data_IF_356331344854
#
_entry.id   IF_356331344854
#
_cell.length_a   1.000
_cell.length_b   1.000
_cell.length_c   1.000
_cell.angle_alpha   90.00
_cell.angle_beta   90.00
_cell.angle_gamma   90.00
#
_symmetry.space_group_name_H-M   'P 1'
#
loop_
_entity.id
_entity.type
_entity.pdbx_description
1 polymer ?
#
# COMPACT_ATOMS: atom_id res chain seq x y z
N UNK A 1 -1.30 -17.36 -25.74
CA UNK A 1 -0.94 -17.69 -26.69
C UNK A 1 -0.20 -18.95 -26.75
N UNK A 2 -0.46 -19.89 -27.59
CA UNK A 2 0.50 -21.00 -27.77
C UNK A 2 1.69 -20.59 -28.97
N UNK A 3 2.53 -21.92 -29.09
CA UNK A 3 3.99 -21.05 -29.99
C UNK A 3 3.65 -21.38 -31.14
N UNK A 4 2.43 -22.19 -31.46
CA UNK A 4 1.98 -21.98 -33.14
C UNK A 4 1.25 -20.59 -33.20
N UNK A 5 0.60 -19.45 -32.37
CA UNK A 5 0.39 -18.36 -32.36
C UNK A 5 1.23 -17.50 -32.90
N UNK A 6 2.38 -17.44 -32.24
CA UNK A 6 3.42 -16.63 -32.28
C UNK A 6 3.90 -16.66 -34.13
N UNK A 7 3.77 -17.67 -34.65
CA UNK A 7 4.33 -17.73 -35.76
C UNK A 7 3.00 -17.52 -36.95
N UNK A 8 2.40 -17.51 -36.44
CA UNK A 8 0.90 -16.80 -37.36
C UNK A 8 1.11 -15.29 -36.99
N UNK A 9 2.05 -14.39 -36.01
CA UNK A 9 2.22 -13.03 -36.24
C UNK A 9 3.60 -12.76 -36.48
N UNK A 10 4.15 -13.77 -36.97
CA UNK A 10 5.48 -13.54 -37.86
C UNK A 10 6.91 -13.72 -36.88
N UNK A 11 6.34 -14.20 -35.34
CA UNK A 11 7.35 -13.82 -34.73
C UNK A 11 8.67 -14.85 -34.50
N UNK A 12 9.60 -14.52 -34.89
CA UNK A 12 10.30 -15.82 -35.08
C UNK A 12 11.84 -15.59 -34.46
N UNK A 13 12.58 -16.12 -33.58
CA UNK A 13 13.74 -15.81 -32.89
C UNK A 13 14.90 -15.37 -34.34
N UNK A 14 15.59 -14.59 -33.84
CA UNK A 14 16.70 -13.64 -35.42
C UNK A 14 16.34 -13.39 -36.10
N UNK A 15 14.73 -13.02 -36.23
CA UNK A 15 13.96 -11.57 -37.18
C UNK A 15 13.91 -10.54 -36.81
N UNK A 16 13.92 -9.73 -37.20
CA UNK A 16 12.75 -8.19 -37.45
C UNK A 16 11.64 -8.19 -37.10
N UNK A 17 11.13 -7.92 -35.97
CA UNK A 17 9.76 -7.59 -36.20
C UNK A 17 8.98 -6.21 -36.17
N UNK A 18 8.02 -6.13 -36.26
CA UNK A 18 7.30 -4.45 -35.96
C UNK A 18 6.15 -5.02 -35.14
N UNK A 19 5.74 -4.77 -34.03
CA UNK A 19 4.24 -4.85 -33.59
C UNK A 19 3.59 -3.78 -33.19
N UNK A 20 2.63 -3.82 -34.00
CA UNK A 20 1.95 -2.54 -33.50
C UNK A 20 0.27 -2.81 -32.61
N UNK A 21 0.43 -1.94 -31.84
CA UNK A 21 -1.00 -2.64 -30.76
C UNK A 21 -2.18 -1.47 -31.09
N UNK A 22 -2.64 -1.77 -30.56
CA UNK A 22 -4.40 -0.68 -30.60
C UNK A 22 -4.20 0.29 -29.97
N UNK A 23 -3.19 0.08 -28.46
CA UNK A 23 -3.03 1.43 -27.64
C UNK A 23 -1.75 2.46 -28.26
N UNK A 24 -1.53 2.28 -29.88
CA UNK A 24 -0.84 3.19 -30.24
C UNK A 24 0.91 2.73 -30.21
N UNK A 25 1.28 1.79 -29.37
CA UNK A 25 2.44 1.62 -28.79
C UNK A 25 2.90 0.79 -30.17
N UNK A 26 3.89 1.09 -31.05
CA UNK A 26 4.81 0.62 -32.00
C UNK A 26 6.34 0.27 -31.29
N UNK A 27 6.47 -1.28 -31.66
CA UNK A 27 7.45 -2.15 -30.98
C UNK A 27 8.40 -2.60 -32.11
N UNK A 28 9.68 -2.18 -32.29
CA UNK A 28 10.64 -2.30 -33.55
C UNK A 28 12.25 -3.30 -33.65
N UNK A 29 11.93 -4.04 -33.47
CA UNK A 29 13.07 -5.20 -33.01
C UNK A 29 13.58 -6.38 -33.54
N UNK A 30 14.54 -7.00 -33.21
CA UNK A 30 14.91 -8.29 -33.85
C UNK A 30 14.56 -9.19 -32.13
N UNK A 31 13.88 -10.52 -32.52
CA UNK A 31 13.49 -11.24 -31.67
C UNK A 31 14.53 -12.42 -31.09
N UNK A 32 15.39 -11.87 -29.83
CA UNK A 32 16.14 -12.70 -29.45
C UNK A 32 15.87 -14.29 -28.62
N UNK A 33 15.16 -14.01 -27.87
CA UNK A 33 14.14 -15.55 -27.62
C UNK A 33 12.43 -15.01 -26.33
N UNK A 34 12.03 -16.36 -26.45
CA UNK A 34 10.85 -15.91 -25.73
C UNK A 34 10.76 -16.92 -24.35
N UNK A 35 10.82 -16.72 -23.30
CA UNK A 35 10.43 -17.40 -22.08
C UNK A 35 9.20 -17.92 -22.06
N UNK A 36 9.18 -19.20 -21.54
CA UNK A 36 7.85 -20.43 -21.57
C UNK A 36 7.55 -20.58 -20.01
N UNK A 37 6.50 -20.48 -19.93
CA UNK A 37 5.78 -21.68 -18.69
C UNK A 37 5.85 -23.09 -18.99
N UNK A 38 5.89 -23.79 -18.16
CA UNK A 38 5.65 -25.20 -18.08
C UNK A 38 5.20 -25.90 -19.11
N UNK A 39 3.74 -24.97 -19.75
CA UNK A 39 2.74 -25.54 -20.41
C UNK A 39 2.67 -24.70 -21.69
N UNK A 40 4.23 -24.59 -22.00
CA UNK A 40 4.67 -24.03 -23.50
C UNK A 40 3.91 -22.37 -23.69
N UNK A 41 3.23 -21.85 -23.07
CA UNK A 41 2.70 -20.43 -23.04
C UNK A 41 3.62 -19.51 -22.82
N UNK A 42 3.72 -18.16 -23.53
CA UNK A 42 5.04 -17.25 -23.75
C UNK A 42 4.66 -16.32 -22.49
N UNK A 43 5.46 -16.15 -21.91
CA UNK A 43 5.31 -15.11 -20.41
C UNK A 43 6.20 -13.85 -21.15
N UNK A 44 7.04 -14.16 -21.86
CA UNK A 44 8.18 -12.56 -22.01
C UNK A 44 8.81 -12.59 -23.52
N UNK A 45 9.51 -11.77 -24.37
CA UNK A 45 9.60 -11.57 -25.63
C UNK A 45 11.13 -10.74 -25.33
N UNK A 46 12.27 -11.07 -25.67
CA UNK A 46 12.87 -10.45 -25.33
C UNK A 46 13.51 -9.72 -27.14
N UNK A 47 13.70 -8.65 -26.94
CA UNK A 47 14.41 -7.85 -28.06
C UNK A 47 15.54 -7.25 -28.09
N UNK A 48 16.43 -7.26 -28.96
CA UNK A 48 17.89 -6.94 -29.42
C UNK A 48 17.20 -5.61 -30.56
N UNK A 49 18.13 -4.66 -30.64
CA UNK A 49 18.19 -3.62 -31.54
C UNK A 49 17.19 -2.96 -31.46
N UNK A 50 16.06 -3.15 -29.95
CA UNK A 50 15.15 -2.60 -30.09
C UNK A 50 14.34 -1.02 -30.00
N UNK A 51 13.30 -0.51 -30.86
CA UNK A 51 12.55 0.50 -30.49
C UNK A 51 10.87 0.09 -30.36
N UNK A 52 10.73 1.37 -29.19
CA UNK A 52 9.13 1.40 -28.68
C UNK A 52 9.06 3.44 -28.91
N UNK A 53 7.73 3.08 -29.39
CA UNK A 53 7.30 4.70 -29.47
C UNK A 53 5.80 4.36 -29.49
N UNK A 54 5.50 6.19 -29.29
CA UNK A 54 4.11 6.34 -28.83
C UNK A 54 3.80 6.79 -29.24
N UNK A 55 2.97 7.16 -30.66
CA UNK A 55 3.61 9.12 -31.98
C UNK A 55 4.66 8.99 -31.86
N UNK A 56 5.13 10.13 -31.77
CA UNK A 56 6.42 11.05 -32.03
C UNK A 56 7.48 10.94 -30.66
N UNK A 57 6.93 10.00 -29.68
CA UNK A 57 7.82 9.77 -28.46
C UNK A 57 8.59 8.70 -28.13
N UNK A 58 9.48 8.56 -28.09
CA UNK A 58 10.46 7.61 -28.10
C UNK A 58 10.20 6.99 -26.23
N UNK A 59 9.32 5.60 -26.17
CA UNK A 59 9.81 4.99 -24.53
C UNK A 59 10.54 4.26 -24.67
N UNK A 60 11.81 4.09 -25.96
CA UNK A 60 12.19 2.80 -25.37
C UNK A 60 13.38 2.91 -26.99
N UNK A 61 14.70 2.90 -26.20
CA UNK A 61 16.14 3.28 -27.63
C UNK A 61 17.14 1.99 -27.55
N UNK A 62 17.04 1.61 -28.61
CA UNK A 62 18.21 0.65 -28.94
C UNK A 62 19.54 0.96 -28.21
N UNK A 63 20.03 1.38 -27.83
CA UNK A 63 21.29 2.20 -26.70
C UNK A 63 20.98 1.41 -25.78
N UNK A 64 19.64 1.57 -25.39
CA UNK A 64 19.39 1.26 -23.53
C UNK A 64 19.25 -0.39 -23.54
N UNK A 65 19.88 -0.99 -24.77
CA UNK A 65 19.73 -2.42 -24.65
C UNK A 65 19.00 -3.69 -24.78
N UNK A 66 18.50 -4.38 -23.96
CA UNK A 66 17.40 -5.44 -24.39
C UNK A 66 15.88 -4.54 -23.87
N UNK A 67 15.40 -5.06 -24.79
CA UNK A 67 13.83 -4.98 -24.67
C UNK A 67 12.99 -6.26 -24.30
N UNK A 68 13.13 -6.53 -22.89
CA UNK A 68 11.78 -7.19 -22.24
C UNK A 68 10.43 -7.14 -22.34
N UNK A 69 9.63 -7.97 -23.02
CA UNK A 69 8.46 -7.33 -23.18
C UNK A 69 7.37 -8.51 -22.86
N UNK A 70 6.66 -8.41 -21.19
CA UNK A 70 5.87 -9.67 -20.65
C UNK A 70 4.75 -9.56 -21.39
N UNK A 71 4.22 -10.29 -21.73
CA UNK A 71 2.87 -10.72 -22.80
C UNK A 71 1.79 -11.36 -21.67
N UNK A 72 0.93 -10.49 -21.43
CA UNK A 72 -0.24 -10.98 -20.52
C UNK A 72 -1.69 -10.28 -21.25
N UNK A 73 -2.65 -11.20 -20.99
CA UNK A 73 -4.11 -10.65 -21.46
C UNK A 73 -4.91 -10.00 -20.41
N UNK A 74 -4.52 -9.84 -19.22
CA UNK A 74 -5.02 -9.19 -18.32
C UNK A 74 -3.83 -8.47 -17.38
N UNK A 75 -3.74 -7.26 -17.61
CA UNK A 75 -3.27 -6.79 -15.53
C UNK A 75 -4.76 -6.43 -14.31
N UNK A 76 -4.13 -7.13 -13.28
CA UNK A 76 -5.60 -7.32 -12.44
C UNK A 76 -5.69 -5.54 -11.74
N UNK A 77 -4.07 -5.34 -11.47
CA UNK A 77 -3.53 -3.93 -10.97
C UNK A 77 -2.46 -3.45 -11.23
N UNK A 78 -2.10 -2.29 -11.37
CA UNK A 78 -0.83 -1.76 -11.50
C UNK A 78 -0.25 -0.76 -10.33
N UNK A 79 0.65 -0.58 -8.96
CA UNK A 79 1.13 0.19 -8.56
C UNK A 79 1.91 1.01 -9.15
N UNK A 80 1.94 2.66 -9.03
CA UNK A 80 2.51 3.35 -8.99
C UNK A 80 3.46 4.20 -8.15
N UNK A 81 3.42 3.22 -7.28
CA UNK A 81 3.99 3.97 -6.18
C UNK A 81 5.29 3.72 -6.09
N UNK A 82 6.25 4.61 -5.39
CA UNK A 82 7.85 4.87 -4.96
C UNK A 82 8.03 3.70 -4.88
N UNK A 83 8.76 2.85 -5.09
CA UNK A 83 9.71 1.57 -4.18
C UNK A 83 10.47 1.76 -3.14
N UNK A 84 10.63 2.99 -2.80
CA UNK A 84 11.78 3.49 -2.01
C UNK A 84 10.90 4.62 -0.80
N UNK A 85 10.97 4.39 0.50
CA UNK A 85 10.45 5.23 1.32
C UNK A 85 11.04 6.59 1.28
N UNK A 86 12.35 6.97 0.71
CA UNK A 86 12.68 8.39 0.65
C UNK A 86 12.79 8.71 -0.64
N UNK A 87 12.02 7.96 -1.40
CA UNK A 87 11.59 8.64 -3.01
C UNK A 87 10.56 8.92 -3.10
N UNK A 88 9.80 9.26 -2.31
CA UNK A 88 8.39 9.75 -1.81
C UNK A 88 8.16 11.42 -2.23
N UNK A 89 8.52 11.46 -3.59
CA UNK A 89 8.26 12.98 -4.38
C UNK A 89 6.72 13.21 -4.41
N UNK A 90 6.20 13.96 -4.09
CA UNK A 90 4.62 14.03 -4.51
C UNK A 90 4.34 14.53 -6.06
N UNK A 91 4.91 12.88 -6.64
CA UNK A 91 4.37 12.54 -8.15
C UNK A 91 2.82 12.35 -8.50
N UNK A 92 2.04 12.10 -7.37
CA UNK A 92 0.24 12.07 -7.52
C UNK A 92 -0.22 12.86 -8.43
N UNK A 93 -0.22 12.84 -9.44
CA UNK A 93 -1.27 13.60 -9.64
C UNK A 93 -2.64 12.84 -9.79
N UNK A 94 -2.87 14.71 -8.11
CA UNK A 94 -4.78 14.51 -7.60
C UNK A 94 -5.30 13.83 -8.62
N UNK A 95 -5.85 12.95 -8.40
CA UNK A 95 -7.20 12.38 -8.78
C UNK A 95 -8.40 13.29 -9.20
N UNK A 96 -8.79 13.68 -10.84
CA UNK A 96 -9.81 14.52 -10.85
C UNK A 96 -11.18 14.54 -10.50
N UNK A 97 -11.35 13.03 -10.56
CA UNK A 97 -12.43 11.90 -9.65
C UNK A 97 -12.33 12.35 -8.66
N UNK A 98 -13.68 13.08 -7.75
CA UNK A 98 -13.80 13.39 -6.97
C UNK A 98 -14.47 12.09 -6.26
N UNK A 99 -13.45 11.69 -5.49
CA UNK A 99 -14.22 9.89 -4.23
C UNK A 99 -15.46 11.15 -3.98
N UNK A 100 -16.66 10.04 -3.62
CA UNK A 100 -17.63 10.52 -3.22
C UNK A 100 -17.25 10.66 -1.67
N UNK A 101 -17.38 11.66 -1.52
CA UNK A 101 -17.69 12.02 0.19
C UNK A 101 -17.92 11.21 1.30
N UNK A 102 -17.13 10.50 1.92
CA UNK A 102 -17.72 9.64 2.96
C UNK A 102 -18.66 10.15 3.88
N UNK A 103 -19.89 9.50 4.14
CA UNK A 103 -20.38 10.38 5.04
C UNK A 103 -20.38 9.66 6.33
N UNK A 104 -20.08 10.12 7.46
CA UNK A 104 -20.05 9.83 8.58
C UNK A 104 -21.33 9.84 9.50
N UNK A 105 -20.92 8.39 9.83
CA UNK A 105 -22.46 8.90 11.05
C UNK A 105 -21.86 9.39 12.01
N UNK A 106 -22.98 10.02 13.15
CA UNK A 106 -22.80 10.82 14.61
C UNK A 106 -21.86 9.80 15.25
N UNK A 107 -22.14 8.52 15.36
CA UNK A 107 -21.13 8.08 16.11
C UNK A 107 -19.37 8.09 15.46
N UNK A 108 -19.05 7.83 14.68
CA UNK A 108 -18.03 8.09 13.71
C UNK A 108 -17.40 9.64 14.35
N UNK A 109 -18.03 10.44 14.02
CA UNK A 109 -17.71 11.78 14.51
C UNK A 109 -17.30 12.13 15.85
N UNK A 110 -18.23 11.04 16.83
CA UNK A 110 -18.09 10.94 18.07
C UNK A 110 -16.61 11.00 18.86
N UNK A 111 -16.61 9.60 17.85
CA UNK A 111 -15.17 8.74 18.18
C UNK A 111 -13.63 9.23 17.46
N UNK A 112 -14.40 10.39 16.39
CA UNK A 112 -13.11 11.69 16.13
C UNK A 112 -12.93 12.55 16.61
N UNK A 113 -13.67 12.59 17.45
CA UNK A 113 -13.74 14.00 18.54
C UNK A 113 -13.01 13.38 19.80
N UNK A 114 -13.01 12.18 20.37
CA UNK A 114 -11.94 11.60 21.27
C UNK A 114 -10.26 11.38 20.72
N UNK A 115 -9.88 10.81 19.35
CA UNK A 115 -8.80 10.98 18.94
C UNK A 115 -8.60 12.42 18.61
N UNK A 116 -9.14 13.23 18.53
CA UNK A 116 -8.94 14.77 18.23
C UNK A 116 -8.04 15.32 19.94
N UNK A 117 -9.08 15.20 20.45
CA UNK A 117 -8.67 15.38 22.14
C UNK A 117 -7.09 14.94 22.79
N UNK A 118 -7.07 13.66 22.46
CA UNK A 118 -5.56 12.81 22.29
C UNK A 118 -4.52 13.44 21.53
N UNK A 119 -4.73 13.80 20.17
CA UNK A 119 -4.01 14.47 19.72
C UNK A 119 -3.59 16.14 20.29
N UNK A 120 -4.33 16.67 20.64
CA UNK A 120 -4.57 18.09 21.49
C UNK A 120 -3.67 17.86 22.53
N UNK A 121 -3.90 16.88 23.20
CA UNK A 121 -2.86 16.86 24.33
C UNK A 121 -1.83 16.23 24.20
N UNK A 122 -1.43 15.51 23.23
CA UNK A 122 0.05 15.49 22.72
C UNK A 122 0.57 16.79 22.12
N UNK A 123 0.22 17.43 21.49
CA UNK A 123 0.86 18.57 21.16
C UNK A 123 0.46 19.69 21.59
N UNK A 124 -0.01 19.91 22.65
CA UNK A 124 0.14 21.21 23.50
C UNK A 124 1.21 20.86 24.75
N UNK A 125 1.55 18.93 24.73
CA UNK A 125 2.19 19.26 26.10
C UNK A 125 1.86 19.14 27.30
N UNK A 126 -0.07 19.02 27.08
CA UNK A 126 -0.53 19.19 28.43
C UNK A 126 -1.40 18.27 28.56
N UNK A 127 -0.63 16.98 29.46
CA UNK A 127 -1.08 15.65 29.62
C UNK A 127 -1.95 15.71 31.17
N UNK A 128 -3.05 15.67 31.67
CA UNK A 128 -3.57 15.51 33.09
C UNK A 128 -4.39 14.10 33.14
N UNK A 129 -4.10 12.93 34.06
CA UNK A 129 -5.04 12.06 34.47
C UNK A 129 -6.27 12.39 34.21
N UNK A 130 -6.71 13.09 34.71
CA UNK A 130 -8.15 13.03 34.84
C UNK A 130 -8.56 13.08 33.10
N UNK A 131 -8.26 13.54 32.32
CA UNK A 131 -8.58 13.85 31.15
C UNK A 131 -8.30 12.66 30.05
N UNK A 132 -7.18 11.97 30.09
CA UNK A 132 -6.91 10.88 29.92
C UNK A 132 -8.36 9.65 30.49
N UNK A 133 -8.14 9.39 31.58
CA UNK A 133 -9.83 8.80 32.44
C UNK A 133 -10.95 8.80 31.84
N UNK A 134 -11.37 10.37 31.53
CA UNK A 134 -12.37 10.22 30.91
C UNK A 134 -12.65 10.01 29.71
N UNK A 135 -11.36 10.09 28.60
CA UNK A 135 -11.82 9.90 27.14
C UNK A 135 -11.80 8.14 27.74
N UNK A 136 -11.13 7.31 28.47
CA UNK A 136 -10.63 5.96 28.44
C UNK A 136 -12.29 5.21 29.10
N UNK A 137 -13.52 6.18 29.41
CA UNK A 137 -14.40 5.45 30.39
C UNK A 137 -15.30 5.59 28.93
N UNK A 138 -15.14 7.33 28.58
CA UNK A 138 -16.22 7.10 27.17
C UNK A 138 -15.61 5.95 26.41
N UNK A 139 -14.47 5.85 25.79
CA UNK A 139 -13.99 4.54 24.80
C UNK A 139 -14.81 3.43 25.13
N UNK A 140 -14.30 2.69 26.50
CA UNK A 140 -14.54 1.52 26.43
C UNK A 140 -16.27 1.00 27.01
N UNK A 141 -16.87 2.35 26.78
CA UNK A 141 -18.36 2.51 26.99
C UNK A 141 -18.75 2.14 25.63
N UNK A 142 -18.90 3.11 24.53
CA UNK A 142 -19.10 3.14 23.70
C UNK A 142 -18.69 3.00 22.42
N UNK A 143 -17.06 2.29 22.66
CA UNK A 143 -16.61 2.23 21.20
C UNK A 143 -15.62 0.85 21.59
N UNK A 144 -16.32 -0.72 22.47
CA UNK A 144 -15.82 -1.31 22.69
C UNK A 144 -14.62 -2.22 21.44
N UNK A 145 -14.73 -1.76 20.29
CA UNK A 145 -13.85 -2.58 19.35
C UNK A 145 -12.72 -1.78 18.92
N UNK A 146 -12.50 -0.82 19.16
CA UNK A 146 -11.67 0.45 18.83
C UNK A 146 -10.27 0.01 20.05
N UNK A 147 -9.01 -0.51 19.30
CA UNK A 147 -8.12 -1.05 19.86
C UNK A 147 -7.00 0.32 19.57
N UNK A 148 -6.64 1.33 18.82
CA UNK A 148 -6.11 1.71 18.41
C UNK A 148 -5.90 3.09 19.87
N UNK A 149 -7.42 3.56 19.95
CA UNK A 149 -7.26 4.87 20.63
C UNK A 149 -6.67 4.17 22.40
N UNK A 150 -7.11 3.47 22.80
CA UNK A 150 -7.02 2.56 24.31
C UNK A 150 -4.93 2.63 23.72
N UNK A 151 -4.07 2.25 22.63
CA UNK A 151 -2.87 2.42 22.40
C UNK A 151 -2.26 3.64 22.69
N UNK A 152 -3.00 4.54 21.98
CA UNK A 152 -2.45 6.51 21.98
C UNK A 152 -2.61 6.88 23.47
N UNK A 153 -3.63 6.42 24.25
CA UNK A 153 -3.80 6.64 25.63
C UNK A 153 -2.81 5.90 26.05
N UNK A 154 -2.48 4.63 26.39
CA UNK A 154 -1.44 4.16 26.62
C UNK A 154 0.33 4.69 26.53
N UNK A 155 0.43 5.27 25.35
CA UNK A 155 1.67 5.61 25.03
C UNK A 155 1.42 6.99 26.06
N UNK A 156 0.77 8.24 25.81
CA UNK A 156 0.93 9.17 26.31
C UNK A 156 1.16 9.20 28.32
N UNK A 157 0.25 8.01 29.09
CA UNK A 157 0.24 7.28 30.09
C UNK A 157 1.59 7.05 30.68
N UNK A 158 1.99 6.35 29.72
CA UNK A 158 3.60 5.85 29.85
C UNK A 158 4.70 7.12 30.00
N UNK A 159 4.47 7.85 29.11
CA UNK A 159 5.41 9.18 28.78
C UNK A 159 5.61 10.14 29.95
N UNK A 160 4.53 10.33 30.26
CA UNK A 160 3.82 11.23 31.66
C UNK A 160 4.10 10.41 32.99
N UNK A 161 4.26 8.85 32.94
CA UNK A 161 4.30 8.45 34.01
C UNK A 161 2.93 8.02 34.92
N UNK A 162 2.02 8.20 34.34
CA UNK A 162 0.63 8.11 35.03
C UNK A 162 0.18 7.03 35.64
N UNK A 163 -0.74 6.66 36.60
CA UNK A 163 -1.02 5.51 37.14
C UNK A 163 -1.83 4.86 36.41
N UNK A 164 -2.57 5.44 35.24
CA UNK A 164 -3.99 4.61 35.06
C UNK A 164 -3.02 3.56 33.80
N UNK A 165 -2.27 4.12 33.38
CA UNK A 165 -1.43 2.89 32.22
C UNK A 165 -2.02 1.67 32.74
N UNK A 166 -1.60 1.15 33.65
CA UNK A 166 -2.01 -0.73 33.75
C UNK A 166 -3.20 -0.76 33.67
N UNK A 167 -4.14 0.57 33.89
CA UNK A 167 -5.41 -0.18 33.84
C UNK A 167 -5.81 -0.29 32.16
N UNK A 168 -5.55 0.85 31.57
CA UNK A 168 -5.16 0.84 30.23
C UNK A 168 -4.51 -0.54 29.32
N UNK A 169 -3.21 -0.77 29.99
CA UNK A 169 -2.78 -2.20 29.20
C UNK A 169 -3.58 -3.18 30.00
N UNK A 170 -4.41 -3.49 30.66
CA UNK A 170 -5.18 -4.98 31.21
C UNK A 170 -6.31 -4.71 30.27
N UNK A 171 -6.74 -3.68 29.95
CA UNK A 171 -7.81 -3.44 28.69
C UNK A 171 -7.80 -4.23 27.36
N UNK A 172 -6.05 -3.63 27.14
CA UNK A 172 -5.79 -3.83 25.53
C UNK A 172 -5.20 -5.56 25.62
N UNK A 173 -4.76 -6.06 26.81
CA UNK A 173 -4.70 -7.44 26.99
C UNK A 173 -5.69 -8.26 26.99
N UNK A 174 -6.94 -7.55 27.55
CA UNK A 174 -8.30 -8.30 27.34
C UNK A 174 -9.03 -8.20 25.55
N UNK A 175 -8.66 -7.21 24.99
CA UNK A 175 -8.63 -7.06 24.09
C UNK A 175 -7.80 -7.65 23.04
N UNK A 176 -6.63 -8.21 23.12
CA UNK A 176 -5.66 -9.43 22.48
C UNK A 176 -6.61 -10.72 22.40
N UNK A 177 -7.84 -10.91 23.03
CA UNK A 177 -8.79 -12.27 22.73
C UNK A 177 -8.95 -12.23 21.33
N UNK A 178 -9.31 -11.02 21.00
CA UNK A 178 -10.09 -10.94 19.27
C UNK A 178 -8.69 -11.12 18.73
N UNK A 179 -8.56 -11.78 17.61
CA UNK A 179 -7.24 -12.50 16.61
C UNK A 179 -7.26 -11.35 15.48
N UNK A 180 -8.16 -10.46 15.42
CA UNK A 180 -8.04 -9.01 14.45
C UNK A 180 -7.17 -8.24 14.62
N UNK A 181 -6.99 -7.78 16.45
CA UNK A 181 -6.58 -6.79 16.58
C UNK A 181 -5.60 -7.27 17.28
N UNK A 182 -5.07 -8.57 17.76
CA UNK A 182 -4.18 -9.09 18.48
C UNK A 182 -2.69 -9.02 18.23
N UNK A 183 -2.16 -8.49 16.87
CA UNK A 183 -1.09 -8.54 15.80
C UNK A 183 -0.61 -6.90 16.21
N UNK A 184 -1.64 -6.08 15.91
CA UNK A 184 -1.58 -5.05 15.66
C UNK A 184 -1.49 -3.97 17.00
N UNK A 185 -1.96 -4.56 18.12
CA UNK A 185 -2.03 -4.73 19.75
C UNK A 185 -0.42 -4.69 19.94
N UNK A 186 -0.09 -6.18 19.86
CA UNK A 186 0.84 -6.58 19.91
C UNK A 186 2.32 -5.34 19.28
N UNK A 187 2.37 -5.43 17.94
CA UNK A 187 3.04 -4.52 17.58
C UNK A 187 2.83 -2.77 18.46
N UNK A 188 2.26 -2.09 18.69
CA UNK A 188 1.68 -0.99 19.37
C UNK A 188 2.40 -0.99 20.89
N UNK A 189 2.18 -2.17 21.04
CA UNK A 189 2.66 -2.17 22.43
C UNK A 189 4.39 -2.45 22.25
N UNK A 190 4.79 -3.43 21.59
CA UNK A 190 6.35 -3.07 21.42
C UNK A 190 7.10 -1.50 20.74
N UNK A 191 6.24 -1.01 20.36
CA UNK A 191 7.03 0.80 19.87
C UNK A 191 6.86 1.63 21.32
N UNK A 192 6.32 0.60 22.37
CA UNK A 192 6.09 1.72 23.61
C UNK A 192 6.72 1.41 24.50
N UNK A 193 8.09 0.55 24.41
CA UNK A 193 8.77 -0.28 25.22
C UNK A 193 7.59 -0.74 26.47
N UNK A 194 6.51 -1.33 26.26
CA UNK A 194 6.08 -1.47 27.28
C UNK A 194 5.92 -3.29 27.29
N UNK A 195 7.00 -4.23 28.21
CA UNK A 195 6.95 -5.17 28.07
C UNK A 195 5.70 -6.01 28.33
N UNK A 196 5.15 -6.80 27.85
CA UNK A 196 3.83 -7.67 27.68
C UNK A 196 4.91 -8.96 28.33
N UNK A 197 3.67 -9.49 29.98
CA UNK A 197 3.93 -10.81 30.10
C UNK A 197 3.21 -11.83 29.02
#
# INVERSE_FOLDING_TARGET
>A
MSPRDLEAYGIYEGKKVTLDFDGGIKVEGEVITGTRDLKGKILLISFRNCKVTYSDLVLFHPDWGIYDMAIGVEVVSAFAGPADSCSFENLGQVSETKIHKIDYSKSDLELYSLYQKVRDMRNEDKVVESDIERVFLKLTSDFKYDWLLPIELLELAVKNNLEIKNTILSYLERLKSNREHQVLIENGLKLIDVEVN
#
